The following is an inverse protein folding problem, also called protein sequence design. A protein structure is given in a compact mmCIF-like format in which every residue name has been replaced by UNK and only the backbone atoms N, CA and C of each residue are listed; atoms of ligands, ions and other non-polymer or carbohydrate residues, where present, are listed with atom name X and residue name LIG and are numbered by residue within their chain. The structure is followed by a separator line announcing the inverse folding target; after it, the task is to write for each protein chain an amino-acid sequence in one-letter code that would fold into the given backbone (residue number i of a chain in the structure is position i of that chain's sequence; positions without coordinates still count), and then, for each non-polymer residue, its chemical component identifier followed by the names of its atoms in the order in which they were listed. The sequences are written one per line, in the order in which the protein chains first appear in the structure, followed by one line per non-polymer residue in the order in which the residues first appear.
data_IF_490077245650
#
_entry.id   IF_490077245650
#
_cell.length_a   1.000
_cell.length_b   1.000
_cell.length_c   1.000
_cell.angle_alpha   90.00
_cell.angle_beta   90.00
_cell.angle_gamma   90.00
#
_symmetry.space_group_name_H-M   'P 1'
#
loop_
_entity.id
_entity.type
_entity.pdbx_description
1 polymer ?
#
# COMPACT_ATOMS: atom_id res chain seq x y z
N UNK A 1 10.46 20.27 8.17
CA UNK A 1 10.83 19.07 8.81
C UNK A 1 12.14 19.64 9.83
N UNK A 2 12.28 20.73 9.86
CA UNK A 2 13.55 21.16 10.52
C UNK A 2 13.41 21.24 12.20
N UNK A 3 12.58 20.32 12.44
CA UNK A 3 12.02 20.94 14.47
C UNK A 3 12.09 19.48 14.78
N UNK A 4 13.24 18.22 13.96
CA UNK A 4 12.60 17.17 14.32
C UNK A 4 14.09 16.71 15.18
N UNK A 5 14.13 16.76 16.92
CA UNK A 5 14.67 16.19 17.68
C UNK A 5 15.13 14.91 17.76
N UNK A 6 16.25 14.49 18.11
CA UNK A 6 16.93 13.11 17.66
C UNK A 6 16.55 12.08 18.95
N UNK A 7 15.41 12.17 19.76
CA UNK A 7 14.94 11.59 21.18
C UNK A 7 13.91 11.01 20.31
N UNK A 8 12.77 12.12 19.31
CA UNK A 8 11.56 11.40 18.60
C UNK A 8 11.38 10.53 17.98
N UNK A 9 10.34 9.74 17.76
CA UNK A 9 10.25 8.84 16.88
C UNK A 9 8.81 9.04 16.07
N UNK A 10 9.49 8.64 14.99
CA UNK A 10 7.68 9.12 13.76
C UNK A 10 7.34 8.22 12.92
N UNK A 11 6.14 8.10 12.26
CA UNK A 11 6.00 7.47 11.19
C UNK A 11 4.88 7.86 10.37
N UNK A 12 5.62 7.76 9.11
CA UNK A 12 5.04 8.29 7.64
C UNK A 12 4.33 7.50 7.44
N UNK A 13 2.93 7.39 7.26
CA UNK A 13 1.88 6.80 6.68
C UNK A 13 1.59 7.29 4.90
N UNK A 14 1.20 6.23 3.77
CA UNK A 14 1.27 6.18 2.98
C UNK A 14 -0.21 5.88 2.78
N UNK A 15 -1.68 6.58 2.25
CA UNK A 15 -2.90 6.06 2.28
C UNK A 15 -3.54 5.93 1.05
N UNK A 16 -4.29 5.09 0.60
CA UNK A 16 -4.83 5.24 -0.69
C UNK A 16 -6.73 4.99 -0.32
N UNK A 17 -7.11 4.70 -1.52
CA UNK A 17 -8.74 5.13 -1.37
C UNK A 17 -8.84 3.47 -2.14
N UNK A 18 -8.99 2.11 -2.34
CA UNK A 18 -9.35 1.30 -3.33
C UNK A 18 -10.33 1.47 -4.29
N UNK A 19 -9.36 1.25 -5.77
CA UNK A 19 -10.86 1.45 -6.70
C UNK A 19 -11.72 3.28 -6.69
N UNK A 20 -10.90 3.65 -6.46
CA UNK A 20 -11.14 5.27 -5.91
C UNK A 20 -11.96 5.73 -7.69
N UNK A 21 -11.48 5.14 -8.67
CA UNK A 21 -12.34 5.85 -9.74
C UNK A 21 -13.63 5.10 -9.92
N UNK A 22 -14.01 3.94 -9.67
CA UNK A 22 -15.33 3.47 -9.64
C UNK A 22 -16.43 4.20 -8.50
N UNK A 23 -15.90 5.08 -7.75
CA UNK A 23 -16.59 6.36 -7.13
C UNK A 23 -16.56 6.81 -7.96
N UNK A 24 -15.87 8.27 -8.62
CA UNK A 24 -15.89 8.59 -9.84
C UNK A 24 -17.06 8.37 -10.56
N UNK A 25 -16.88 7.25 -11.39
CA UNK A 25 -17.95 6.96 -12.31
C UNK A 25 -19.36 6.37 -12.10
N UNK A 26 -19.57 6.25 -10.88
CA UNK A 26 -20.49 5.37 -10.45
C UNK A 26 -21.71 6.97 -9.83
N UNK A 27 -20.31 7.64 -9.21
CA UNK A 27 -20.85 8.69 -7.77
C UNK A 27 -20.27 9.61 -8.32
N UNK A 28 -20.16 10.12 -9.63
CA UNK A 28 -19.55 11.83 -10.19
C UNK A 28 -18.46 11.95 -9.17
N UNK A 29 -17.45 12.89 -9.88
CA UNK A 29 -16.41 13.52 -9.28
C UNK A 29 -16.55 14.63 -8.12
N UNK A 30 -17.45 14.80 -8.08
CA UNK A 30 -17.87 15.62 -6.58
C UNK A 30 -18.28 14.80 -5.50
N UNK A 31 -18.82 14.05 -5.39
CA UNK A 31 -18.80 13.16 -4.46
C UNK A 31 -17.54 12.21 -4.05
N UNK A 32 -17.02 11.87 -4.82
CA UNK A 32 -15.28 11.36 -4.76
C UNK A 32 -14.94 12.60 -4.22
N UNK A 33 -14.78 14.09 -4.29
CA UNK A 33 -13.94 14.53 -4.00
C UNK A 33 -14.33 15.16 -2.47
N UNK A 34 -15.57 15.14 -2.71
CA UNK A 34 -16.11 15.25 -1.29
C UNK A 34 -15.54 14.13 0.06
N UNK A 35 -15.83 12.49 -0.68
CA UNK A 35 -15.14 11.54 0.57
C UNK A 35 -13.32 11.96 0.37
N UNK A 36 -12.80 12.44 -0.29
CA UNK A 36 -11.45 12.41 -0.50
C UNK A 36 -11.35 13.47 0.74
N UNK A 37 -11.96 14.58 0.53
CA UNK A 37 -11.51 15.32 2.06
C UNK A 37 -12.51 15.25 3.45
N UNK A 38 -13.32 14.82 3.34
CA UNK A 38 -13.62 13.81 4.51
C UNK A 38 -12.63 13.22 5.20
N UNK A 39 -11.94 12.25 3.96
CA UNK A 39 -11.11 11.43 4.77
C UNK A 39 -9.47 11.97 4.64
N UNK A 40 -9.61 13.00 4.67
CA UNK A 40 -8.53 14.41 4.97
C UNK A 40 -8.50 14.57 6.09
N UNK A 41 -9.82 15.36 6.51
CA UNK A 41 -10.22 16.06 7.68
C UNK A 41 -9.95 14.68 8.80
N UNK A 42 -10.44 14.06 8.63
CA UNK A 42 -10.24 12.29 9.51
C UNK A 42 -8.74 12.25 10.02
N UNK A 43 -7.85 12.18 8.98
CA UNK A 43 -6.31 12.18 9.59
C UNK A 43 -5.79 13.41 10.14
N UNK A 44 -6.29 14.69 9.58
CA UNK A 44 -6.08 15.71 10.55
C UNK A 44 -6.55 15.87 11.91
N UNK A 45 -7.43 15.20 12.25
CA UNK A 45 -7.75 14.63 13.90
C UNK A 45 -7.31 13.57 14.19
N UNK A 46 -6.62 12.49 13.47
CA UNK A 46 -5.75 11.35 14.15
C UNK A 46 -4.83 11.90 15.44
N UNK A 47 -4.84 11.20 15.87
CA UNK A 47 -3.75 11.57 17.17
C UNK A 47 -2.67 11.53 16.97
N UNK A 48 -1.77 12.51 17.13
CA UNK A 48 -0.13 13.19 17.10
C UNK A 48 -0.14 13.07 15.54
N UNK A 49 -1.05 13.40 14.95
CA UNK A 49 -0.44 13.97 13.39
C UNK A 49 0.28 15.42 13.78
N UNK A 50 1.13 15.40 12.53
CA UNK A 50 2.09 16.48 12.76
C UNK A 50 2.74 17.08 11.54
N UNK A 51 2.21 16.62 10.42
CA UNK A 51 1.88 16.94 9.22
C UNK A 51 0.45 15.78 8.14
N UNK A 52 -0.31 16.45 7.20
CA UNK A 52 -0.98 15.50 6.59
C UNK A 52 -1.69 16.30 5.20
N UNK A 53 -0.85 15.72 4.01
CA UNK A 53 -1.28 16.22 2.98
C UNK A 53 -1.60 15.12 1.72
N UNK A 54 -2.52 15.43 0.72
CA UNK A 54 -3.45 14.79 -0.02
C UNK A 54 -1.90 14.69 -1.32
N UNK A 55 -1.11 13.72 -1.32
CA UNK A 55 0.29 13.64 -2.07
C UNK A 55 0.04 13.43 -3.96
N UNK A 56 -0.94 12.51 -4.31
CA UNK A 56 -1.61 12.36 -5.58
C UNK A 56 -2.61 12.01 -5.97
N UNK A 57 -3.92 12.40 -6.17
CA UNK A 57 -5.16 11.45 -6.62
C UNK A 57 -5.93 11.37 -5.23
N UNK A 58 -5.94 10.25 -4.87
CA UNK A 58 -6.42 9.34 -4.11
C UNK A 58 -5.43 8.86 -2.75
N UNK A 59 -4.34 9.39 -2.81
CA UNK A 59 -3.30 8.93 -2.16
C UNK A 59 -2.77 10.22 -1.18
N UNK A 60 -3.11 9.99 0.08
CA UNK A 60 -2.77 10.70 1.04
C UNK A 60 -1.01 10.13 1.70
N UNK A 61 -0.66 11.19 2.52
CA UNK A 61 0.40 10.90 3.23
C UNK A 61 0.64 12.46 5.01
N UNK A 62 0.52 11.08 5.64
CA UNK A 62 0.37 11.70 7.26
C UNK A 62 1.81 11.38 7.85
N UNK A 63 2.26 12.02 8.72
CA UNK A 63 3.71 12.27 9.65
C UNK A 63 2.36 12.28 11.10
N UNK A 64 2.76 11.30 11.70
CA UNK A 64 2.95 10.99 12.99
C UNK A 64 4.07 11.01 14.58
N UNK A 65 3.96 11.57 15.32
CA UNK A 65 4.84 11.51 16.61
C UNK A 65 4.18 9.79 17.34
N UNK A 66 5.14 9.30 17.55
CA UNK A 66 4.82 7.47 17.61
C UNK A 66 6.49 7.80 19.28
N UNK A 67 6.58 8.98 19.82
CA UNK A 67 7.79 8.81 21.03
C UNK A 67 6.84 8.23 21.95
N UNK A 68 7.03 6.74 22.56
CA UNK A 68 7.00 6.31 23.77
C UNK A 68 6.04 5.47 23.29
N UNK A 69 5.41 4.90 22.11
CA UNK A 69 4.41 4.33 21.70
C UNK A 69 5.45 2.70 21.56
N UNK A 70 4.45 1.52 21.26
CA UNK A 70 4.85 -0.17 20.41
C UNK A 70 4.66 0.51 19.17
N UNK A 71 5.50 -0.13 18.19
CA UNK A 71 4.75 -0.30 16.54
C UNK A 71 3.71 -0.69 16.59
N UNK A 72 3.55 -2.22 17.68
CA UNK A 72 2.21 -2.70 17.47
C UNK A 72 0.59 -2.00 18.01
N UNK A 73 1.36 -1.12 18.68
CA UNK A 73 -0.11 -0.31 19.00
C UNK A 73 -0.40 0.58 18.15
N UNK A 74 0.61 1.05 17.50
CA UNK A 74 0.66 2.39 16.81
C UNK A 74 -0.18 2.03 15.02
N UNK A 75 0.18 0.97 14.94
CA UNK A 75 0.03 -0.24 13.66
C UNK A 75 -1.96 -0.40 13.61
N UNK A 76 -2.45 -0.75 15.48
CA UNK A 76 -3.30 -1.15 15.51
C UNK A 76 -4.15 0.02 15.42
N UNK A 77 -3.84 1.61 16.10
CA UNK A 77 -4.81 2.29 16.37
C UNK A 77 -5.12 2.98 14.76
N UNK A 78 -4.15 2.74 13.72
CA UNK A 78 -4.07 2.74 12.63
C UNK A 78 -5.34 2.18 11.50
N UNK A 79 -5.30 0.74 12.01
CA UNK A 79 -6.46 -0.05 11.74
C UNK A 79 -7.67 0.41 12.30
N UNK A 80 -8.09 0.44 13.08
CA UNK A 80 -9.37 0.86 13.99
C UNK A 80 -9.48 2.17 13.15
N UNK A 81 -8.66 3.27 13.10
CA UNK A 81 -9.06 4.88 12.24
C UNK A 81 -9.54 4.46 11.06
N UNK A 82 -8.68 3.76 9.84
CA UNK A 82 -9.11 3.07 8.89
C UNK A 82 -10.94 2.50 8.80
N UNK A 83 -11.21 1.87 10.04
CA UNK A 83 -11.97 0.69 9.75
C UNK A 83 -13.44 2.01 10.47
N UNK A 84 -13.22 2.92 11.17
CA UNK A 84 -13.93 3.79 11.90
C UNK A 84 -14.35 4.95 10.51
N UNK A 85 -12.99 5.62 9.81
CA UNK A 85 -13.29 6.63 8.83
C UNK A 85 -13.92 5.88 7.24
N UNK A 86 -13.56 4.50 7.40
CA UNK A 86 -14.62 3.69 6.20
C UNK A 86 -15.74 3.68 6.41
N UNK A 87 -16.54 3.36 7.68
CA UNK A 87 -18.38 2.80 8.39
C UNK A 87 -18.77 4.71 8.03
N UNK A 88 -17.51 5.80 8.66
CA UNK A 88 -18.54 7.01 8.60
C UNK A 88 -18.53 7.12 7.32
N UNK A 89 -17.93 7.08 6.44
CA UNK A 89 -18.41 7.19 4.62
C UNK A 89 -18.79 6.39 4.52
N UNK A 90 -19.17 5.48 4.40
CA UNK A 90 -20.21 4.47 3.94
C UNK A 90 -21.61 4.97 4.69
N UNK A 91 -21.43 5.76 5.66
CA UNK A 91 -23.32 6.31 6.75
C UNK A 91 -23.43 7.54 5.59
N UNK A 92 -22.27 8.16 5.56
CA UNK A 92 -22.68 9.54 4.91
C UNK A 92 -22.77 10.01 3.69
N UNK A 93 -22.19 9.31 2.65
CA UNK A 93 -22.18 9.14 1.11
C UNK A 93 -22.76 7.94 0.98
N UNK A 94 -23.77 8.13 -0.72
CA UNK A 94 -24.71 7.19 -1.06
C UNK A 94 -23.58 5.87 -1.86
N UNK A 95 -22.52 5.60 -1.30
CA UNK A 95 -21.71 4.62 -2.07
C UNK A 95 -21.51 3.32 -1.51
N UNK A 96 -21.37 2.70 -1.71
CA UNK A 96 -21.40 0.51 -1.00
C UNK A 96 -20.39 0.30 -0.84
N UNK A 97 -19.21 0.83 -1.37
CA UNK A 97 -17.78 0.19 -0.57
C UNK A 97 -16.90 1.28 -0.50
N UNK A 98 -15.68 1.17 0.19
CA UNK A 98 -14.66 2.16 0.52
C UNK A 98 -13.80 1.26 1.27
N UNK A 99 -12.10 1.21 0.68
CA UNK A 99 -11.28 0.29 1.42
C UNK A 99 -10.00 1.28 1.78
N UNK A 100 -9.71 1.58 2.41
CA UNK A 100 -8.16 2.30 3.26
C UNK A 100 -7.14 1.12 3.29
N UNK A 101 -6.14 1.81 2.16
CA UNK A 101 -4.84 0.83 2.50
C UNK A 101 -3.82 1.44 2.57
N UNK A 102 -3.03 1.30 4.00
CA UNK A 102 -2.22 2.58 4.82
C UNK A 102 -1.05 1.29 4.65
N UNK A 103 0.32 1.60 3.94
CA UNK A 103 1.35 1.72 3.90
C UNK A 103 2.55 2.40 5.75
N UNK A 104 2.83 1.65 6.18
CA UNK A 104 3.51 2.48 7.51
C UNK A 104 4.78 2.36 6.96
N UNK A 105 5.93 3.36 7.32
CA UNK A 105 7.01 3.04 7.54
C UNK A 105 7.78 4.15 9.05
N UNK A 106 8.17 3.43 9.43
CA UNK A 106 9.03 3.83 10.93
C UNK A 106 9.84 4.44 10.45
N UNK A 107 10.78 6.01 11.22
CA UNK A 107 11.59 6.72 10.80
C UNK A 107 12.79 5.92 12.12
N UNK A 108 13.33 5.52 11.59
CA UNK A 108 14.14 4.88 12.82
C UNK A 108 15.48 6.42 12.44
N UNK A 109 15.59 6.52 11.57
CA UNK A 109 17.30 7.12 11.30
C UNK A 109 16.32 8.55 10.37
N UNK A 110 16.77 9.81 11.08
CA UNK A 110 16.36 11.27 10.23
C UNK A 110 17.27 12.05 9.13
N UNK A 111 18.44 10.89 8.83
CA UNK A 111 19.25 11.22 8.01
C UNK A 111 18.69 10.66 6.40
N UNK A 112 17.63 10.05 6.48
CA UNK A 112 17.22 9.01 5.53
C UNK A 112 16.62 10.18 4.26
N UNK A 113 16.70 9.85 3.18
CA UNK A 113 16.26 10.85 1.98
C UNK A 113 14.64 10.53 1.94
N UNK A 114 14.09 11.72 1.71
CA UNK A 114 12.64 11.89 1.60
C UNK A 114 11.94 10.61 0.41
N UNK A 115 12.84 11.02 -0.90
CA UNK A 115 12.04 9.83 -1.75
C UNK A 115 12.54 8.32 -1.03
N UNK A 116 13.56 8.35 -0.40
CA UNK A 116 13.33 6.69 0.07
C UNK A 116 12.17 6.51 1.04
N UNK A 117 11.99 7.60 2.03
CA UNK A 117 10.80 7.49 2.91
C UNK A 117 9.37 7.38 1.93
N UNK A 118 9.23 7.81 1.32
CA UNK A 118 8.33 7.86 -0.08
C UNK A 118 7.94 6.29 -0.93
N UNK A 119 9.39 6.43 -1.08
CA UNK A 119 9.24 4.92 -1.84
C UNK A 119 8.91 3.70 -0.97
N UNK A 120 9.90 3.33 0.22
CA UNK A 120 9.32 2.49 0.96
C UNK A 120 8.01 2.55 1.63
N UNK A 121 7.19 3.62 2.02
CA UNK A 121 5.79 3.36 2.38
C UNK A 121 4.78 3.42 0.94
N UNK A 122 5.74 3.41 -0.36
CA UNK A 122 4.27 3.33 -1.55
C UNK A 122 4.33 1.55 -1.49
N UNK A 123 5.85 1.10 -1.08
CA UNK A 123 5.74 -0.85 -1.63
C UNK A 123 5.18 -1.36 -0.57
N UNK A 124 4.86 -0.61 0.65
CA UNK A 124 3.92 -1.48 1.58
C UNK A 124 2.28 -0.72 1.64
N UNK A 125 2.02 0.25 1.14
CA UNK A 125 1.03 0.51 0.97
C UNK A 125 0.30 -0.04 -0.23
N UNK A 126 0.77 -0.47 -1.84
CA UNK A 126 0.70 -1.78 -2.24
C UNK A 126 0.37 -2.88 -1.78
N UNK A 127 1.20 -3.31 -1.03
CA UNK A 127 1.05 -4.80 -0.62
C UNK A 127 0.21 -4.85 0.84
N UNK A 128 -0.20 -3.85 1.21
CA UNK A 128 -1.49 -3.61 2.04
C UNK A 128 -2.83 -3.61 1.31
N UNK A 129 -3.23 -3.97 0.29
CA UNK A 129 -4.24 -4.05 -0.14
C UNK A 129 -4.25 -5.78 -0.37
N UNK A 130 -3.41 -6.29 -0.19
CA UNK A 130 -3.56 -7.77 -0.21
C UNK A 130 -3.73 -8.17 1.32
N UNK A 131 -3.72 -7.17 2.19
CA UNK A 131 -4.04 -7.62 3.68
C UNK A 131 -5.67 -7.58 4.01
N UNK A 132 -6.36 -8.68 4.86
CA UNK A 132 -7.43 -8.52 5.56
C UNK A 132 -7.76 -7.06 6.04
N UNK A 133 -6.51 -6.63 7.28
CA UNK A 133 -6.70 -5.28 7.53
C UNK A 133 -6.24 -4.07 6.91
N UNK A 134 -5.69 -4.19 5.84
CA UNK A 134 -5.51 -3.08 4.59
C UNK A 134 -4.54 -2.22 5.32
N UNK A 135 -3.18 -2.54 5.97
CA UNK A 135 -2.40 -2.17 6.66
C UNK A 135 -1.29 -3.17 6.76
N UNK A 136 -0.01 -2.38 6.40
CA UNK A 136 1.35 -2.75 6.08
C UNK A 136 2.31 -2.12 6.23
N UNK A 137 3.19 -2.93 7.30
CA UNK A 137 4.32 -1.99 7.74
C UNK A 137 6.05 -2.02 6.71
N UNK A 138 6.68 -1.45 6.94
CA UNK A 138 7.98 -1.65 5.74
C UNK A 138 8.92 -2.36 6.87
N UNK A 139 9.24 -3.74 6.50
CA UNK A 139 10.16 -4.36 7.27
C UNK A 139 11.19 -4.76 6.73
N UNK A 140 12.38 -5.20 7.20
CA UNK A 140 13.61 -6.01 6.69
C UNK A 140 13.59 -7.27 5.42
N UNK A 141 12.60 -7.90 6.06
CA UNK A 141 11.58 -9.04 5.30
C UNK A 141 11.81 -8.74 3.84
N UNK A 142 10.81 -7.39 3.89
CA UNK A 142 10.02 -6.49 2.76
C UNK A 142 10.88 -6.13 1.94
N UNK A 143 11.97 -5.68 2.40
CA UNK A 143 13.10 -4.96 1.97
C UNK A 143 14.54 -5.68 1.51
N UNK A 144 14.48 -6.82 1.84
CA UNK A 144 15.18 -8.19 1.70
C UNK A 144 14.22 -8.71 -0.32
N UNK A 145 13.22 -8.95 0.13
CA UNK A 145 12.28 -9.40 -0.64
C UNK A 145 11.80 -8.48 -2.21
N UNK A 146 12.16 -7.17 -2.18
CA UNK A 146 11.99 -6.10 -3.05
C UNK A 146 13.60 -6.46 -3.59
N UNK A 147 14.63 -6.45 -3.10
CA UNK A 147 15.56 -6.34 -3.27
C UNK A 147 16.33 -7.47 -4.64
N UNK A 148 15.76 -8.71 -4.35
CA UNK A 148 15.42 -9.96 -4.66
C UNK A 148 15.10 -9.96 -5.99
N UNK A 149 13.65 -9.22 -5.80
CA UNK A 149 13.23 -8.92 -7.05
C UNK A 149 13.78 -8.15 -8.05
N UNK A 150 13.94 -6.88 -7.86
CA UNK A 150 15.07 -6.43 -8.78
C UNK A 150 16.21 -6.74 -8.89
N UNK A 151 17.07 -7.83 -8.27
CA UNK A 151 18.11 -8.45 -8.50
C UNK A 151 17.72 -9.58 -9.59
N UNK A 152 16.57 -10.00 -9.42
CA UNK A 152 15.75 -11.13 -10.59
C UNK A 152 15.43 -10.23 -12.38
N UNK A 153 14.90 -9.21 -11.77
CA UNK A 153 14.29 -8.34 -12.92
C UNK A 153 15.27 -7.91 -13.54
N UNK A 154 16.61 -7.92 -13.12
CA UNK A 154 17.91 -7.08 -13.67
C UNK A 154 18.92 -8.34 -14.47
N UNK A 155 18.71 -9.65 -14.15
CA UNK A 155 19.42 -10.94 -14.48
C UNK A 155 18.72 -11.49 -15.49
N UNK A 156 17.31 -10.80 -15.81
CA UNK A 156 16.33 -11.69 -16.49
C UNK A 156 17.00 -11.65 -18.24
N UNK A 157 17.39 -10.39 -18.64
CA UNK A 157 18.03 -9.99 -20.07
C UNK A 157 19.20 -11.16 -20.20
N UNK A 158 20.10 -10.88 -19.30
CA UNK A 158 21.42 -11.97 -19.14
C UNK A 158 21.01 -13.44 -19.41
N UNK A 159 19.90 -13.68 -18.24
CA UNK A 159 19.98 -14.96 -18.31
C UNK A 159 18.62 -15.54 -19.96
N UNK A 160 18.28 -14.77 -20.51
CA UNK A 160 17.74 -15.19 -21.88
C UNK A 160 18.25 -15.17 -22.81
N UNK A 161 19.27 -14.02 -22.86
CA UNK A 161 20.97 -14.51 -23.33
C UNK A 161 21.65 -15.73 -23.43
N UNK A 162 21.91 -15.78 -22.19
CA UNK A 162 22.43 -17.18 -22.09
C UNK A 162 21.27 -18.64 -22.56
N UNK A 163 20.44 -18.29 -22.69
CA UNK A 163 19.11 -19.52 -23.00
C UNK A 163 19.00 -20.23 -21.74
N UNK A 164 19.61 -19.72 -20.45
CA UNK A 164 18.84 -20.42 -19.57
C UNK A 164 17.63 -21.07 -19.30
N UNK A 165 16.34 -20.16 -20.08
CA UNK A 165 14.90 -20.75 -19.71
C UNK A 165 14.77 -21.58 -21.07
N UNK A 166 14.41 -22.74 -20.25
CA UNK A 166 13.42 -23.62 -21.05
C UNK A 166 12.46 -24.15 -20.94
N UNK A 167 11.63 -24.46 -21.83
CA UNK A 167 10.36 -24.23 -22.40
C UNK A 167 9.42 -25.97 -22.41
N UNK A 168 8.71 -25.87 -21.46
CA UNK A 168 8.24 -27.18 -21.04
C UNK A 168 6.67 -27.57 -21.53
N UNK A 169 6.53 -28.61 -22.12
CA UNK A 169 5.07 -28.30 -22.58
C UNK A 169 4.01 -29.48 -21.13
N UNK A 170 2.63 -29.32 -20.75
CA UNK A 170 1.96 -29.90 -19.45
C UNK A 170 1.24 -30.00 -20.97
N UNK A 171 0.66 -31.60 -21.08
CA UNK A 171 -0.43 -31.99 -22.54
C UNK A 171 -1.46 -31.72 -21.50
N UNK A 172 -2.69 -31.50 -22.17
CA UNK A 172 -3.90 -31.52 -21.33
C UNK A 172 -4.85 -32.62 -22.43
N UNK A 173 -5.39 -33.39 -21.97
CA UNK A 173 -6.22 -35.03 -21.72
C UNK A 173 -7.14 -34.91 -22.40
N UNK A 174 -7.81 -34.95 -23.24
CA UNK A 174 -9.18 -34.74 -23.64
C UNK A 174 -9.85 -35.89 -23.15
N UNK A 175 -10.69 -36.27 -22.06
CA UNK A 175 -11.13 -37.11 -21.26
C UNK A 175 -12.49 -38.03 -22.10
N UNK A 176 -12.87 -37.47 -23.37
CA UNK A 176 -13.40 -38.27 -24.13
C UNK A 176 -12.88 -39.12 -25.33
N UNK A 177 -11.99 -38.55 -25.74
CA UNK A 177 -10.74 -39.00 -26.74
C UNK A 177 -9.59 -39.73 -26.14
N UNK A 178 -9.03 -39.82 -24.60
CA UNK A 178 -8.08 -40.39 -24.27
C UNK A 178 -6.77 -39.72 -24.98
N UNK A 179 -6.53 -38.66 -25.94
CA UNK A 179 -6.07 -37.96 -26.86
C UNK A 179 -5.23 -36.94 -25.68
N UNK A 180 -4.19 -36.46 -26.27
CA UNK A 180 -3.42 -35.08 -26.25
C UNK A 180 -4.55 -34.06 -27.05
N UNK A 181 -5.33 -33.19 -26.56
CA UNK A 181 -5.99 -32.15 -27.07
C UNK A 181 -5.60 -30.59 -27.18
N UNK A 182 -4.31 -30.62 -26.51
CA UNK A 182 -3.64 -29.20 -26.06
C UNK A 182 -2.46 -29.34 -25.28
N UNK A 183 -1.32 -28.24 -25.66
CA UNK A 183 -0.72 -28.67 -24.31
C UNK A 183 -0.59 -26.82 -23.41
N UNK A 184 -0.24 -26.58 -22.49
CA UNK A 184 0.29 -25.56 -21.81
C UNK A 184 1.65 -25.04 -21.27
N UNK A 185 2.13 -24.12 -22.10
CA UNK A 185 3.82 -23.69 -22.13
C UNK A 185 3.89 -23.26 -20.29
N UNK A 186 5.01 -24.36 -19.77
CA UNK A 186 5.59 -24.03 -18.79
C UNK A 186 7.30 -23.12 -18.70
#
# INVERSE_FOLDING_TARGET
LNNINGEKKYAFLMTDVSNFHLINDYWGYETGTNILNFILKKMELFPQTLFVNRYHSDIFVVVIDITGEEHTAVKNRIIESNKQTTKEVLAAYPVNYLSLNTGIYYLENMEIPGEEIISHSNIVRIKAKDKLCGVCEYTREIALAEQKRADTIHSFKEALGKKEFQIYFQPKISGREQKIASAEVL
#
